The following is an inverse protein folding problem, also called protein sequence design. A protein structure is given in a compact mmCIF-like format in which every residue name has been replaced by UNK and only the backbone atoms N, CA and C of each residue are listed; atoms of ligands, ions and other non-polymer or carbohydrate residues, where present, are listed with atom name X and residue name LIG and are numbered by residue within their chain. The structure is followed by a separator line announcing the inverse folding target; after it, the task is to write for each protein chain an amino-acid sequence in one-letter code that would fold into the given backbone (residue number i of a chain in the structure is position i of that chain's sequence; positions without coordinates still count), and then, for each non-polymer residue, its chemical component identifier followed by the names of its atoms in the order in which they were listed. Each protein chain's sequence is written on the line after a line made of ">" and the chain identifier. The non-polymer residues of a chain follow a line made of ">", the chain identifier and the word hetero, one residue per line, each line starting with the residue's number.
data_IF_969621736229
#
_entry.id   IF_969621736229
#
_cell.length_a   1.000
_cell.length_b   1.000
_cell.length_c   1.000
_cell.angle_alpha   90.00
_cell.angle_beta   90.00
_cell.angle_gamma   90.00
#
_symmetry.space_group_name_H-M   'P 1'
#
loop_
_entity.id
_entity.type
_entity.pdbx_description
1 polymer ?
#
# COMPACT_ATOMS: atom_id res chain seq x y z
N UNK A 1 -46.05 -45.11 49.88
CA UNK A 1 -44.44 -45.14 49.85
C UNK A 1 -44.51 -44.58 48.20
N UNK A 2 -44.47 -43.34 48.17
CA UNK A 2 -44.17 -42.02 47.34
C UNK A 2 -42.43 -41.69 47.35
N UNK A 3 -41.86 -42.28 45.68
CA UNK A 3 -40.37 -41.88 45.08
C UNK A 3 -40.30 -40.62 44.78
N UNK A 4 -40.16 -39.87 45.59
CA UNK A 4 -39.66 -38.01 44.82
C UNK A 4 -38.31 -38.61 44.10
N UNK A 5 -38.19 -38.05 42.74
CA UNK A 5 -37.27 -38.40 41.94
C UNK A 5 -36.64 -37.21 43.05
N UNK A 6 -35.37 -36.73 42.48
CA UNK A 6 -34.58 -35.27 42.80
C UNK A 6 -33.98 -35.30 41.51
N UNK A 7 -34.38 -33.85 40.34
CA UNK A 7 -34.04 -33.18 39.53
C UNK A 7 -32.70 -32.59 39.78
N UNK A 8 -31.49 -33.17 39.47
CA UNK A 8 -30.13 -32.46 38.88
C UNK A 8 -30.07 -31.27 38.82
N UNK A 9 -30.59 -30.04 38.94
CA UNK A 9 -30.25 -28.75 37.95
C UNK A 9 -28.76 -28.37 37.53
N UNK A 10 -27.89 -29.28 36.67
CA UNK A 10 -26.61 -28.96 36.16
C UNK A 10 -26.97 -27.29 35.25
N UNK A 11 -26.10 -26.19 36.22
CA UNK A 11 -26.07 -25.11 35.68
C UNK A 11 -24.79 -25.27 34.86
N UNK A 12 -24.89 -24.80 33.77
CA UNK A 12 -24.23 -24.48 32.41
C UNK A 12 -23.78 -23.15 32.46
N UNK A 13 -22.84 -22.75 33.25
CA UNK A 13 -21.91 -21.76 33.68
C UNK A 13 -21.23 -21.85 31.63
N UNK A 14 -21.83 -20.76 30.88
CA UNK A 14 -21.28 -19.71 29.83
C UNK A 14 -20.13 -19.33 30.04
N UNK A 15 -19.38 -19.23 30.05
CA UNK A 15 -18.35 -18.44 29.99
C UNK A 15 -17.73 -17.88 28.56
N UNK A 16 -18.96 -16.81 28.67
CA UNK A 16 -18.07 -15.90 26.92
C UNK A 16 -16.95 -15.36 27.61
N UNK A 17 -15.95 -15.63 26.77
CA UNK A 17 -14.59 -15.74 26.23
C UNK A 17 -14.66 -14.22 25.38
N UNK A 18 -14.92 -13.46 26.36
CA UNK A 18 -14.66 -11.95 26.04
C UNK A 18 -13.21 -12.38 25.11
N UNK A 19 -12.91 -12.28 23.82
CA UNK A 19 -11.84 -12.16 23.13
C UNK A 19 -11.51 -10.71 23.49
N UNK A 20 -10.75 -10.35 24.49
CA UNK A 20 -9.73 -9.08 24.43
C UNK A 20 -8.90 -8.86 23.66
N UNK A 21 -9.03 -7.69 22.44
CA UNK A 21 -8.52 -7.84 21.25
C UNK A 21 -7.01 -7.32 21.76
N UNK A 22 -6.06 -8.05 21.93
CA UNK A 22 -4.96 -7.75 22.95
C UNK A 22 -4.25 -6.75 22.19
N UNK A 23 -3.86 -5.26 22.79
CA UNK A 23 -3.73 -3.94 21.75
C UNK A 23 -2.62 -4.25 21.17
N UNK A 24 -2.01 -3.99 19.86
CA UNK A 24 -0.94 -4.17 18.92
C UNK A 24 0.19 -3.38 19.40
N UNK A 25 -0.45 -2.20 20.01
CA UNK A 25 0.66 -1.07 20.61
C UNK A 25 0.81 -1.22 21.99
N UNK A 26 2.26 -0.78 21.85
CA UNK A 26 3.01 -0.32 23.02
C UNK A 26 2.65 0.93 23.77
N UNK A 27 2.52 0.89 25.06
CA UNK A 27 2.28 1.91 26.34
C UNK A 27 2.85 2.99 25.38
N UNK A 28 3.75 2.88 25.23
CA UNK A 28 5.09 4.23 24.54
C UNK A 28 4.13 5.31 23.27
N UNK A 29 3.68 4.10 22.40
CA UNK A 29 3.11 4.66 21.37
C UNK A 29 1.94 4.46 21.46
N UNK A 30 0.94 4.26 22.29
CA UNK A 30 -0.52 4.96 23.15
C UNK A 30 -0.10 6.47 24.13
N UNK A 31 0.89 6.89 24.17
CA UNK A 31 1.34 8.17 25.05
C UNK A 31 1.98 9.52 24.24
N UNK A 32 2.46 9.03 22.37
CA UNK A 32 2.84 9.82 21.93
C UNK A 32 2.29 10.07 20.15
N UNK A 33 2.22 11.38 20.04
CA UNK A 33 1.75 11.28 18.92
C UNK A 33 2.82 11.18 17.58
N UNK A 34 4.19 11.84 17.84
CA UNK A 34 5.28 11.81 16.97
C UNK A 34 6.11 10.63 17.82
N UNK A 35 6.12 8.88 17.36
CA UNK A 35 7.42 8.09 17.85
C UNK A 35 7.70 7.50 16.85
N UNK A 36 8.83 6.75 16.41
CA UNK A 36 9.03 5.95 15.40
C UNK A 36 8.97 4.49 14.95
N UNK A 37 8.35 3.97 14.27
CA UNK A 37 8.01 2.56 13.96
C UNK A 37 9.31 1.81 13.54
N UNK A 38 9.72 1.06 15.01
CA UNK A 38 10.95 0.19 14.47
C UNK A 38 10.65 -0.92 13.61
N UNK A 39 9.61 -1.15 13.28
CA UNK A 39 9.44 -1.97 12.15
C UNK A 39 8.76 -1.95 10.83
N UNK A 40 8.65 -0.13 10.38
CA UNK A 40 8.69 0.24 8.98
C UNK A 40 9.91 0.31 8.25
N UNK A 41 10.87 0.60 8.78
CA UNK A 41 12.24 0.16 8.06
C UNK A 41 12.86 -0.81 8.75
N UNK A 42 12.33 -1.75 8.88
CA UNK A 42 13.61 -2.69 10.05
C UNK A 42 14.24 -3.61 8.82
N UNK A 43 13.80 -3.75 7.80
CA UNK A 43 14.31 -4.60 6.40
C UNK A 43 15.12 -3.87 5.39
N UNK A 44 14.18 -2.56 5.25
CA UNK A 44 14.25 -1.38 4.17
C UNK A 44 14.25 -0.48 4.56
N UNK A 45 15.21 0.13 4.27
CA UNK A 45 15.31 1.65 3.99
C UNK A 45 14.43 2.18 3.16
N UNK A 46 13.40 1.71 2.56
CA UNK A 46 12.61 2.67 2.06
C UNK A 46 11.27 1.65 1.59
N UNK A 47 10.02 2.31 0.86
CA UNK A 47 8.79 1.64 1.12
C UNK A 47 8.03 2.77 -0.02
N UNK A 48 7.07 1.94 -0.60
CA UNK A 48 6.05 3.13 -1.94
C UNK A 48 4.40 2.77 -1.27
N UNK A 49 3.86 3.89 -1.35
CA UNK A 49 2.22 3.88 -1.63
C UNK A 49 1.97 4.26 -2.60
N UNK A 50 1.14 3.24 -3.69
CA UNK A 50 0.29 3.54 -4.66
C UNK A 50 -0.79 3.63 -4.63
N UNK A 51 -1.56 4.77 -4.78
CA UNK A 51 -2.24 5.97 -4.49
C UNK A 51 -3.19 5.69 -5.47
N UNK A 52 -2.92 5.18 -7.13
CA UNK A 52 -3.22 5.22 -7.88
C UNK A 52 -4.00 4.34 -7.90
N UNK A 53 -3.87 3.01 -7.37
CA UNK A 53 -4.40 1.67 -7.39
C UNK A 53 -5.47 1.99 -5.86
N UNK A 54 -5.68 2.92 -5.19
CA UNK A 54 -7.04 2.87 -3.99
C UNK A 54 -8.02 3.39 -5.04
N UNK A 55 -9.05 2.76 -4.66
CA UNK A 55 -10.49 3.10 -5.14
C UNK A 55 -11.24 4.28 -4.19
N UNK A 56 -12.33 4.92 -4.71
CA UNK A 56 -12.85 5.94 -3.97
C UNK A 56 -13.47 5.17 -2.38
N UNK A 57 -13.68 4.01 -2.54
CA UNK A 57 -13.85 3.81 -1.03
C UNK A 57 -13.19 3.64 0.16
N UNK A 58 -11.81 3.30 -0.58
CA UNK A 58 -10.48 3.40 0.61
C UNK A 58 -9.19 4.42 0.63
N UNK A 59 -10.73 6.04 0.41
CA UNK A 59 -10.26 6.94 0.63
C UNK A 59 -11.46 8.12 1.10
N UNK A 60 -11.12 8.30 2.16
CA UNK A 60 -12.05 9.91 2.54
C UNK A 60 -11.14 11.14 3.16
N UNK A 61 -11.98 12.24 2.67
CA UNK A 61 -11.60 13.25 3.30
C UNK A 61 -11.52 13.79 4.57
N UNK A 62 -10.96 14.64 5.96
CA UNK A 62 -11.22 14.20 7.47
C UNK A 62 -12.15 14.89 7.58
N UNK A 63 -12.84 16.26 7.06
CA UNK A 63 -14.08 17.08 6.84
C UNK A 63 -14.45 17.07 5.35
N UNK A 64 -14.98 16.37 4.69
CA UNK A 64 -15.24 16.70 3.52
C UNK A 64 -15.80 17.86 2.72
N UNK A 65 -16.72 18.19 3.58
CA UNK A 65 -17.07 20.24 3.65
C UNK A 65 -16.09 21.25 3.72
N UNK A 66 -15.41 20.89 4.85
CA UNK A 66 -14.57 21.91 5.59
C UNK A 66 -13.83 22.82 4.76
N UNK A 67 -13.24 23.37 4.87
CA UNK A 67 -12.07 24.45 3.79
C UNK A 67 -10.84 24.52 4.44
N UNK A 68 -9.77 23.22 3.79
CA UNK A 68 -8.39 23.24 4.27
C UNK A 68 -7.65 23.91 4.04
N UNK A 69 -6.74 24.34 4.78
CA UNK A 69 -5.18 25.31 4.65
C UNK A 69 -4.18 24.66 5.45
N UNK A 70 -3.00 25.36 4.55
CA UNK A 70 -1.79 24.09 4.97
C UNK A 70 -1.41 25.83 6.30
N UNK A 71 -0.85 24.65 7.51
CA UNK A 71 -0.15 25.45 8.83
C UNK A 71 1.22 25.20 8.65
N UNK A 72 1.53 25.10 9.79
CA UNK A 72 3.25 25.19 10.03
C UNK A 72 3.74 23.53 10.55
N UNK A 73 4.66 23.33 9.64
CA UNK A 73 4.91 21.80 9.97
C UNK A 73 4.35 20.95 9.43
N UNK A 74 3.54 21.06 8.34
CA UNK A 74 2.79 20.34 7.71
C UNK A 74 1.31 19.85 8.21
N UNK A 75 1.25 20.93 9.16
CA UNK A 75 -0.30 20.50 9.89
C UNK A 75 -1.09 21.17 8.56
N UNK A 76 -2.51 20.43 8.45
CA UNK A 76 -3.45 21.22 7.47
C UNK A 76 -4.72 21.30 8.85
N UNK A 77 -5.29 22.75 8.85
CA UNK A 77 -6.38 23.20 8.97
C UNK A 77 -7.54 22.84 8.73
N UNK A 78 -8.59 22.83 9.52
CA UNK A 78 -9.95 21.93 7.95
C UNK A 78 -10.82 22.92 8.98
N UNK A 79 -11.16 23.96 8.37
CA UNK A 79 -11.85 25.16 9.12
C UNK A 79 -13.78 24.37 8.73
N UNK A 80 -14.61 24.30 9.73
CA UNK A 80 -16.08 23.88 8.96
C UNK A 80 -16.96 24.30 10.12
N UNK A 81 -17.90 24.03 10.41
CA UNK A 81 -19.29 24.01 11.48
C UNK A 81 -18.87 23.24 12.62
N UNK A 82 -19.70 23.56 14.14
CA UNK A 82 -19.47 22.79 15.10
C UNK A 82 -20.59 21.54 15.16
N UNK A 83 -20.24 20.43 15.75
CA UNK A 83 -20.88 19.31 15.34
C UNK A 83 -20.38 18.64 14.18
N UNK A 84 -19.60 19.40 13.44
CA UNK A 84 -19.03 18.31 11.91
C UNK A 84 -18.97 17.15 12.43
N UNK A 85 -18.93 15.73 11.68
CA UNK A 85 -18.25 14.72 12.10
C UNK A 85 -17.08 14.69 11.28
N UNK A 86 -15.80 14.35 12.31
CA UNK A 86 -14.68 13.74 11.46
C UNK A 86 -14.26 12.71 10.96
N UNK A 87 -13.96 12.33 9.81
CA UNK A 87 -13.92 10.79 8.75
C UNK A 87 -12.17 10.53 8.77
N UNK A 88 -11.84 9.17 9.49
CA UNK A 88 -11.13 8.30 8.74
C UNK A 88 -10.57 8.49 7.52
N UNK A 89 -8.97 9.12 7.25
CA UNK A 89 -8.76 9.17 5.65
C UNK A 89 -8.30 7.94 5.14
N UNK A 90 -7.72 6.90 5.72
CA UNK A 90 -7.99 5.77 5.28
C UNK A 90 -8.45 4.46 6.19
N UNK A 91 -8.34 3.64 6.16
CA UNK A 91 -8.87 2.23 6.88
C UNK A 91 -7.38 1.64 7.99
N UNK A 92 -7.76 2.06 8.69
CA UNK A 92 -6.19 1.44 9.69
C UNK A 92 -6.86 0.90 10.86
N UNK A 93 -6.01 1.20 12.22
CA UNK A 93 -6.12 0.63 13.51
C UNK A 93 -5.75 1.61 14.53
N UNK A 94 -6.36 2.44 15.24
CA UNK A 94 -6.47 3.73 16.15
C UNK A 94 -5.25 3.13 17.21
N UNK A 95 -4.09 3.94 16.97
CA UNK A 95 -2.52 4.04 18.08
C UNK A 95 -2.85 4.80 19.42
N UNK A 96 -3.76 5.87 19.15
CA UNK A 96 -3.65 6.95 20.09
C UNK A 96 -4.66 7.26 19.74
N UNK A 97 -5.63 7.37 21.16
CA UNK A 97 -7.45 8.14 21.53
C UNK A 97 -6.93 8.89 23.03
N UNK A 98 -7.08 9.68 22.78
CA UNK A 98 -6.57 11.13 24.08
C UNK A 98 -6.82 12.24 24.18
N UNK A 99 -6.73 13.15 24.87
CA UNK A 99 -6.54 14.46 25.61
C UNK A 99 -5.16 14.54 25.65
N UNK A 100 -4.09 15.57 24.48
CA UNK A 100 -3.17 15.66 24.37
C UNK A 100 -2.63 17.08 23.84
N UNK A 101 -1.95 18.06 24.91
CA UNK A 101 -1.96 19.32 24.88
C UNK A 101 -1.04 19.06 24.14
N UNK A 102 -0.63 20.76 23.21
CA UNK A 102 -2.11 21.79 23.16
C UNK A 102 -2.63 21.73 22.15
N UNK A 103 -2.86 20.09 21.63
CA UNK A 103 -3.28 19.32 20.39
C UNK A 103 -5.20 19.01 20.72
N UNK A 104 -5.29 19.46 22.11
CA UNK A 104 -6.91 19.11 22.44
C UNK A 104 -7.09 17.41 22.60
N UNK A 105 -8.23 16.71 22.50
CA UNK A 105 -8.46 15.36 21.83
C UNK A 105 -7.71 15.12 20.68
N UNK A 106 -7.20 13.81 20.79
CA UNK A 106 -6.30 13.71 19.23
C UNK A 106 -6.63 11.68 19.17
N UNK A 107 -6.57 11.99 18.00
CA UNK A 107 -6.73 10.44 17.44
C UNK A 107 -5.65 10.52 16.29
N UNK A 108 -4.43 9.13 16.46
CA UNK A 108 -4.03 8.55 15.70
C UNK A 108 -4.05 7.20 15.14
N UNK A 109 -4.37 7.11 14.11
CA UNK A 109 -4.40 6.03 12.92
C UNK A 109 -3.34 5.60 12.79
N UNK A 110 -2.97 4.43 12.63
CA UNK A 110 -1.45 3.34 12.01
C UNK A 110 -2.43 2.74 10.62
N UNK A 111 -1.76 2.88 9.66
CA UNK A 111 -2.59 2.34 8.46
C UNK A 111 -1.55 0.80 8.14
N UNK A 112 -2.31 0.09 7.44
CA UNK A 112 -1.65 -0.92 6.86
C UNK A 112 -0.14 -0.63 5.45
N UNK A 113 -0.30 0.54 5.40
CA UNK A 113 0.55 1.24 4.52
C UNK A 113 2.00 1.48 4.50
N UNK A 114 1.51 1.64 5.70
CA UNK A 114 2.93 2.28 6.62
C UNK A 114 2.77 3.93 7.21
N UNK A 115 1.78 4.38 6.88
CA UNK A 115 1.30 5.80 6.91
C UNK A 115 0.79 5.77 8.34
N UNK A 116 0.54 7.21 8.79
CA UNK A 116 0.28 7.22 10.36
C UNK A 116 -1.08 9.30 10.11
N UNK A 117 -2.13 8.77 10.37
CA UNK A 117 -2.91 10.08 10.05
C UNK A 117 -3.17 10.73 11.87
N UNK A 118 -3.08 11.52 11.90
CA UNK A 118 -3.38 12.76 13.52
C UNK A 118 -4.55 13.40 12.89
N UNK A 119 -5.63 13.44 14.23
CA UNK A 119 -6.52 14.00 13.91
C UNK A 119 -6.69 14.71 15.07
N UNK A 120 -6.46 16.43 15.26
CA UNK A 120 -6.49 17.30 16.58
C UNK A 120 -7.66 17.91 16.65
N UNK A 121 -7.71 18.76 17.67
CA UNK A 121 -8.84 19.62 18.37
C UNK A 121 -10.29 18.81 18.37
N UNK A 122 -10.29 17.75 18.84
CA UNK A 122 -11.49 17.36 18.59
C UNK A 122 -12.15 17.35 20.18
N UNK A 123 -13.97 17.78 19.82
CA UNK A 123 -14.31 18.10 20.92
C UNK A 123 -14.57 16.58 21.81
N UNK A 124 -14.86 15.64 20.54
CA UNK A 124 -14.69 14.00 21.34
C UNK A 124 -14.55 13.46 19.98
N UNK A 125 -13.28 12.05 21.35
CA UNK A 125 -13.10 11.08 20.37
C UNK A 125 -14.18 9.86 20.40
N UNK A 126 -14.70 9.43 19.70
CA UNK A 126 -15.29 8.53 19.43
C UNK A 126 -14.95 7.13 19.09
N UNK A 127 -13.91 6.60 19.05
CA UNK A 127 -12.85 5.65 19.03
C UNK A 127 -12.33 5.25 19.98
N UNK A 128 -11.06 4.55 20.63
CA UNK A 128 -10.31 4.23 21.39
C UNK A 128 -8.95 3.17 20.98
N UNK A 129 -7.77 3.39 21.18
CA UNK A 129 -6.83 2.86 21.44
C UNK A 129 -6.87 1.47 20.89
N UNK A 130 -6.56 0.60 19.63
CA UNK A 130 -6.72 -0.60 19.84
C UNK A 130 -8.21 -0.80 18.64
N UNK A 131 -8.86 0.11 17.97
CA UNK A 131 -9.84 -0.18 17.39
C UNK A 131 -9.46 -0.42 16.12
N UNK A 132 -9.94 -0.84 14.85
CA UNK A 132 -10.38 -0.86 13.57
C UNK A 132 -11.20 0.07 13.38
N UNK A 133 -10.84 0.68 12.38
CA UNK A 133 -11.75 1.67 11.36
C UNK A 133 -11.58 1.54 9.86
N UNK A 134 -12.51 2.01 9.51
CA UNK A 134 -12.47 1.96 7.75
C UNK A 134 -12.38 3.48 7.03
N UNK A 135 -11.89 3.81 6.13
CA UNK A 135 -12.13 4.72 5.39
C UNK A 135 -13.30 5.37 5.40
N UNK A 136 -13.47 7.02 5.65
CA UNK A 136 -15.09 7.43 5.73
C UNK A 136 -15.70 7.24 7.23
N UNK A 137 -15.30 6.54 8.21
CA UNK A 137 -15.72 5.86 9.28
C UNK A 137 -15.57 7.34 10.50
N UNK A 138 -16.57 7.42 10.60
CA UNK A 138 -16.66 8.98 11.79
C UNK A 138 -15.80 8.20 13.28
N UNK A 139 -15.35 8.74 13.07
CA UNK A 139 -13.99 9.11 14.45
C UNK A 139 -13.86 9.91 15.74
N UNK A 140 -14.71 11.04 15.26
CA UNK A 140 -14.55 12.34 16.19
C UNK A 140 -15.72 13.27 15.99
N UNK A 141 -16.05 13.94 16.57
CA UNK A 141 -16.67 15.51 16.35
C UNK A 141 -15.50 16.35 16.73
N UNK A 142 -15.82 17.41 16.03
CA UNK A 142 -14.68 18.32 15.49
C UNK A 142 -14.92 19.83 17.08
N UNK A 143 -13.69 19.86 17.38
CA UNK A 143 -13.15 21.16 18.83
C UNK A 143 -13.48 22.45 18.02
N UNK A 144 -13.61 23.36 19.12
CA UNK A 144 -13.79 24.69 18.89
C UNK A 144 -12.67 25.27 19.56
N UNK A 145 -11.34 25.81 19.54
CA UNK A 145 -10.45 26.46 20.07
C UNK A 145 -10.44 28.29 19.69
N UNK A 146 -10.31 29.22 20.86
CA UNK A 146 -10.85 30.21 20.69
C UNK A 146 -11.91 30.82 19.39
N UNK A 147 -12.46 30.93 19.95
CA UNK A 147 -13.69 30.87 18.63
C UNK A 147 -13.70 30.37 17.34
N UNK A 148 -12.81 29.63 16.74
CA UNK A 148 -12.87 29.01 15.65
C UNK A 148 -13.03 27.59 15.69
N UNK A 149 -13.77 26.62 14.81
CA UNK A 149 -13.87 25.34 14.70
C UNK A 149 -13.44 24.72 13.62
N UNK A 150 -12.31 24.04 13.87
CA UNK A 150 -11.77 23.50 12.70
C UNK A 150 -11.38 21.90 13.44
N UNK A 151 -10.61 20.95 12.43
CA UNK A 151 -10.01 19.98 12.42
C UNK A 151 -8.42 20.31 12.35
N UNK A 152 -7.51 19.83 13.32
CA UNK A 152 -6.19 20.30 13.34
C UNK A 152 -5.61 18.48 12.35
N UNK A 153 -5.14 18.64 11.70
CA UNK A 153 -4.71 17.22 10.40
C UNK A 153 -3.72 17.04 10.07
N UNK A 154 -3.01 16.00 10.03
CA UNK A 154 -1.51 15.86 9.47
C UNK A 154 -1.23 14.46 9.11
N UNK A 155 -0.79 14.00 8.26
CA UNK A 155 0.18 12.78 7.79
C UNK A 155 1.72 12.62 8.24
N UNK A 156 2.14 11.47 8.38
CA UNK A 156 3.18 11.02 9.32
C UNK A 156 3.65 9.83 8.49
N UNK A 157 5.18 9.60 8.54
CA UNK A 157 6.01 8.55 8.51
C UNK A 157 6.63 8.33 9.45
N UNK A 158 6.84 7.06 10.19
CA UNK A 158 8.02 6.86 11.35
C UNK A 158 8.18 8.33 12.22
N UNK A 159 7.07 8.73 12.84
CA UNK A 159 7.02 9.76 13.65
C UNK A 159 7.21 11.21 12.69
N UNK A 160 7.85 11.07 11.77
CA UNK A 160 7.85 12.12 11.16
C UNK A 160 7.00 12.92 10.62
N UNK A 161 6.29 14.32 10.34
CA UNK A 161 4.96 14.65 9.59
C UNK A 161 5.98 15.19 8.40
N UNK A 162 4.80 14.68 6.76
CA UNK A 162 4.96 14.95 6.03
C UNK A 162 4.28 15.76 4.94
N UNK A 163 4.54 16.34 3.96
CA UNK A 163 3.56 17.21 3.25
C UNK A 163 2.45 16.93 2.56
N UNK A 164 0.99 16.85 3.05
CA UNK A 164 0.07 15.91 2.56
C UNK A 164 -0.49 16.10 1.45
N UNK A 165 0.22 17.43 0.73
CA UNK A 165 -0.21 17.57 -0.65
C UNK A 165 0.45 17.12 -1.76
N UNK A 166 1.37 16.19 -0.87
CA UNK A 166 1.90 15.12 -2.25
C UNK A 166 0.85 14.05 -2.15
N UNK A 167 -0.08 13.46 -1.44
CA UNK A 167 -0.98 12.42 -1.13
C UNK A 167 -2.46 13.09 -1.89
N UNK A 168 -2.75 14.54 -1.44
CA UNK A 168 -4.14 14.65 -2.15
C UNK A 168 -4.21 16.21 -2.22
N UNK A 169 -5.22 16.77 -2.57
CA UNK A 169 -5.08 18.33 -2.88
C UNK A 169 -5.92 18.91 -1.71
N UNK A 170 -5.79 20.30 -0.98
CA UNK A 170 -6.22 21.05 -0.22
C UNK A 170 -7.51 21.38 -0.70
N UNK A 171 -7.40 22.17 -1.65
CA UNK A 171 -9.01 23.06 -2.42
C UNK A 171 -9.60 21.38 -2.93
N UNK A 172 -9.74 20.78 -3.85
CA UNK A 172 -10.31 19.53 -4.38
C UNK A 172 -10.61 18.25 -3.07
N UNK A 173 -9.93 17.96 -2.27
CA UNK A 173 -9.88 17.32 -1.48
C UNK A 173 -10.11 15.62 -1.92
N UNK A 174 -9.79 15.74 -2.96
CA UNK A 174 -9.14 14.53 -4.00
C UNK A 174 -7.84 14.10 -3.70
N UNK A 175 -7.39 12.84 -3.59
CA UNK A 175 -6.44 12.03 -3.51
C UNK A 175 -5.30 11.94 -5.00
N UNK A 176 -4.38 12.48 -4.69
CA UNK A 176 -3.38 12.24 -5.95
C UNK A 176 -3.72 10.70 -6.64
N UNK A 177 -3.65 10.16 -7.64
CA UNK A 177 -3.36 9.38 -8.25
C UNK A 177 -2.37 8.61 -8.64
N UNK A 178 -1.46 8.74 -7.63
CA UNK A 178 0.74 8.44 -7.90
C UNK A 178 1.03 7.90 -6.98
N UNK A 179 1.93 7.09 -7.54
CA UNK A 179 2.64 6.09 -6.30
C UNK A 179 4.01 7.32 -5.81
N UNK A 180 3.89 7.11 -4.41
CA UNK A 180 4.83 8.15 -3.56
C UNK A 180 5.83 6.97 -3.24
N UNK A 181 7.19 7.26 -3.12
CA UNK A 181 8.36 6.76 -2.46
C UNK A 181 8.47 6.98 -1.37
N UNK A 182 8.80 6.51 -0.32
CA UNK A 182 9.27 7.11 0.75
C UNK A 182 10.89 6.91 1.34
N UNK A 183 11.78 7.69 1.76
CA UNK A 183 12.85 6.77 2.13
C UNK A 183 13.49 7.50 3.11
N UNK A 184 13.91 6.69 3.83
CA UNK A 184 14.50 7.21 5.58
C UNK A 184 15.63 7.62 5.33
N UNK A 185 15.88 8.59 5.34
CA UNK A 185 17.63 9.36 5.16
C UNK A 185 18.15 9.80 6.40
N UNK A 186 17.31 10.14 8.02
CA UNK A 186 18.05 9.88 9.26
C UNK A 186 16.70 9.06 10.17
N UNK A 187 17.34 9.01 11.24
CA UNK A 187 16.25 8.74 12.32
C UNK A 187 14.98 9.10 12.31
N UNK A 188 14.59 9.91 12.01
CA UNK A 188 13.48 11.23 11.95
C UNK A 188 12.98 11.02 10.81
N UNK A 189 13.69 11.43 9.83
CA UNK A 189 13.49 12.26 8.39
C UNK A 189 13.27 11.10 7.18
N UNK A 190 12.09 11.46 6.26
CA UNK A 190 11.62 10.79 5.85
C UNK A 190 11.91 11.50 4.51
N UNK A 191 12.43 11.29 3.25
CA UNK A 191 12.14 12.36 2.20
C UNK A 191 11.34 11.51 1.38
N UNK A 192 10.00 12.26 0.85
CA UNK A 192 9.28 12.14 -0.13
C UNK A 192 9.05 11.98 -1.53
N UNK A 193 9.00 11.37 -2.53
CA UNK A 193 9.29 11.46 -4.04
C UNK A 193 8.00 11.04 -4.68
N UNK A 194 7.47 11.63 -6.33
CA UNK A 194 6.38 11.25 -6.58
C UNK A 194 7.32 9.59 -7.37
N UNK A 195 7.27 9.00 -7.25
CA UNK A 195 7.57 8.03 -8.42
C UNK A 195 7.11 7.92 -9.89
N UNK A 196 7.68 8.69 -10.49
CA UNK A 196 7.11 8.77 -11.89
C UNK A 196 8.25 7.49 -12.63
N UNK A 197 7.41 6.12 -12.79
CA UNK A 197 8.00 5.11 -13.74
C UNK A 197 8.70 6.31 -15.07
N UNK A 198 9.97 5.44 -15.59
CA UNK A 198 10.20 5.96 -16.81
C UNK A 198 8.91 5.79 -18.05
N UNK A 199 9.14 6.94 -18.94
CA UNK A 199 8.07 6.58 -19.73
C UNK A 199 8.68 5.65 -21.11
N UNK A 200 7.71 4.73 -21.39
CA UNK A 200 8.44 3.81 -22.60
C UNK A 200 8.99 4.31 -24.02
N UNK A 201 10.41 4.88 -23.69
CA UNK A 201 10.66 5.35 -24.95
C UNK A 201 11.40 4.81 -25.61
N UNK A 202 11.40 4.84 -26.65
CA UNK A 202 12.10 4.20 -28.14
C UNK A 202 13.79 4.55 -27.63
N UNK A 203 14.55 3.54 -27.42
CA UNK A 203 16.01 3.76 -26.77
C UNK A 203 16.50 4.25 -28.17
N UNK A 204 17.59 4.47 -28.27
CA UNK A 204 18.27 4.51 -29.77
C UNK A 204 18.85 3.18 -30.18
N UNK A 205 18.64 1.77 -29.77
CA UNK A 205 18.72 0.55 -29.75
C UNK A 205 17.37 -0.04 -30.35
N UNK A 206 16.30 0.65 -30.21
CA UNK A 206 14.91 0.24 -30.59
C UNK A 206 14.29 -0.71 -29.85
N UNK A 207 14.80 -0.91 -28.72
CA UNK A 207 14.54 -2.43 -27.21
C UNK A 207 14.08 -1.62 -26.48
N UNK A 208 12.68 -1.39 -26.36
CA UNK A 208 11.75 -0.58 -25.54
C UNK A 208 11.12 -1.76 -24.65
N UNK A 209 11.31 -2.89 -24.71
CA UNK A 209 10.48 -4.40 -23.91
C UNK A 209 11.66 -5.20 -24.53
N UNK A 210 11.69 -6.31 -23.90
CA UNK A 210 12.30 -7.96 -23.24
C UNK A 210 11.21 -8.87 -22.81
N UNK A 211 11.34 -10.10 -23.78
CA UNK A 211 10.75 -10.97 -22.68
C UNK A 211 11.41 -11.45 -21.41
N UNK A 212 10.22 -11.36 -20.53
CA UNK A 212 11.17 -11.37 -19.17
C UNK A 212 11.92 -12.72 -18.66
N UNK A 213 11.60 -13.86 -19.47
CA UNK A 213 12.61 -15.20 -19.43
C UNK A 213 12.70 -15.57 -20.57
N UNK A 214 13.82 -15.56 -21.08
CA UNK A 214 13.76 -15.77 -22.63
C UNK A 214 13.79 -17.29 -22.33
N UNK A 215 13.21 -18.25 -23.93
CA UNK A 215 13.77 -19.40 -23.57
C UNK A 215 12.65 -20.50 -23.13
N UNK A 216 11.45 -20.22 -21.88
CA UNK A 216 10.65 -20.21 -20.89
C UNK A 216 9.19 -21.15 -21.76
N UNK A 217 8.86 -21.82 -21.44
CA UNK A 217 7.79 -22.36 -21.50
C UNK A 217 6.70 -21.87 -20.68
N UNK A 218 5.12 -21.59 -20.72
CA UNK A 218 4.39 -21.89 -20.19
C UNK A 218 3.77 -22.72 -19.36
N UNK A 219 3.67 -23.11 -18.25
CA UNK A 219 3.21 -24.04 -16.85
C UNK A 219 2.30 -23.82 -16.62
N UNK A 220 1.67 -22.73 -16.52
CA UNK A 220 0.21 -22.39 -15.73
C UNK A 220 0.19 -20.76 -16.06
N UNK A 221 -1.03 -21.01 -17.32
CA UNK A 221 -1.54 -19.45 -17.65
C UNK A 221 -2.43 -18.64 -16.52
N UNK A 222 -2.46 -17.40 -16.42
CA UNK A 222 -3.16 -16.74 -15.92
C UNK A 222 -4.68 -17.00 -16.05
N UNK A 223 -5.65 -16.38 -14.93
CA UNK A 223 -7.25 -17.02 -14.63
C UNK A 223 -7.77 -18.24 -13.60
N UNK A 224 -8.60 -18.45 -14.11
CA UNK A 224 -9.04 -19.20 -12.53
C UNK A 224 -8.46 -21.16 -13.07
N UNK A 225 -8.28 -21.50 -11.58
CA UNK A 225 -7.99 -22.83 -11.20
C UNK A 225 -8.35 -23.43 -10.51
N UNK A 226 -9.03 -24.51 -10.53
CA UNK A 226 -9.78 -24.95 -9.59
C UNK A 226 -10.11 -24.02 -8.18
N UNK A 227 -11.35 -23.61 -8.67
CA UNK A 227 -11.43 -22.33 -7.14
C UNK A 227 -11.16 -21.62 -6.96
N UNK A 228 -9.40 -21.20 -7.33
CA UNK A 228 -8.42 -20.26 -7.08
C UNK A 228 -8.47 -19.41 -8.26
N UNK A 229 -7.68 -18.02 -7.79
CA UNK A 229 -7.35 -17.13 -9.13
C UNK A 229 -5.72 -17.05 -9.10
N UNK A 230 -5.56 -17.25 -10.23
CA UNK A 230 -4.09 -17.42 -10.76
C UNK A 230 -3.69 -16.08 -11.42
N UNK A 231 -2.95 -14.60 -10.65
CA UNK A 231 -2.90 -13.56 -11.10
C UNK A 231 -1.57 -13.24 -12.13
N UNK A 232 -1.03 -14.31 -12.76
CA UNK A 232 -0.13 -13.93 -13.54
C UNK A 232 0.23 -15.14 -14.49
N UNK A 233 1.04 -15.76 -15.05
CA UNK A 233 1.75 -16.77 -15.85
C UNK A 233 2.86 -17.51 -15.13
N UNK A 234 2.68 -18.90 -15.16
CA UNK A 234 4.11 -19.62 -14.52
C UNK A 234 4.80 -20.19 -15.73
N UNK A 235 6.64 -19.39 -15.73
CA UNK A 235 7.18 -19.46 -16.75
C UNK A 235 8.08 -20.58 -16.66
N UNK A 236 8.50 -21.96 -17.45
CA UNK A 236 9.23 -22.44 -16.70
C UNK A 236 10.49 -22.54 -16.69
N UNK A 237 11.65 -22.66 -16.00
CA UNK A 237 13.13 -22.46 -16.30
C UNK A 237 13.74 -23.25 -15.76
N UNK A 238 14.70 -23.32 -15.82
CA UNK A 238 15.93 -24.14 -14.84
C UNK A 238 16.39 -23.02 -13.40
N UNK A 239 16.61 -23.49 -12.43
CA UNK A 239 17.05 -23.05 -11.54
C UNK A 239 18.42 -21.63 -11.90
N UNK A 240 18.15 -20.53 -11.05
CA UNK A 240 19.23 -19.62 -11.64
C UNK A 240 19.68 -18.91 -12.93
N UNK A 241 18.47 -19.33 -13.71
CA UNK A 241 18.31 -18.79 -14.92
C UNK A 241 18.27 -16.78 -14.87
N UNK A 242 18.38 -16.20 -15.62
CA UNK A 242 18.21 -14.84 -15.39
C UNK A 242 17.18 -14.11 -15.83
N UNK A 243 16.55 -13.57 -15.09
CA UNK A 243 15.24 -13.02 -15.46
C UNK A 243 15.36 -11.23 -15.38
N UNK A 244 14.61 -11.03 -16.73
CA UNK A 244 15.19 -9.70 -17.48
C UNK A 244 13.82 -8.94 -16.87
N UNK A 245 14.40 -7.23 -16.54
CA UNK A 245 13.23 -6.47 -16.89
C UNK A 245 12.61 -6.70 -18.33
N UNK A 246 11.38 -6.44 -18.14
CA UNK A 246 10.35 -6.92 -19.04
C UNK A 246 10.11 -5.26 -20.20
N UNK A 247 10.50 -4.26 -19.16
CA UNK A 247 10.12 -2.88 -20.18
C UNK A 247 11.32 -1.70 -18.95
N UNK A 248 11.52 -0.64 -19.36
CA UNK A 248 12.42 0.26 -18.83
C UNK A 248 11.62 0.68 -17.86
N UNK A 249 11.97 1.19 -16.36
CA UNK A 249 11.03 1.59 -15.34
C UNK A 249 11.89 1.47 -13.43
N UNK A 250 11.06 1.54 -12.76
CA UNK A 250 11.82 1.73 -11.60
C UNK A 250 11.57 0.59 -10.80
N UNK A 251 12.44 0.13 -9.82
CA UNK A 251 12.38 -0.70 -9.05
C UNK A 251 11.36 -0.17 -7.65
N UNK A 252 10.06 -0.69 -7.81
CA UNK A 252 9.25 -0.23 -6.09
C UNK A 252 9.66 -1.18 -5.10
N UNK A 253 9.53 -2.38 -5.45
CA UNK A 253 9.79 -2.94 -4.37
C UNK A 253 10.75 -4.36 -4.93
N UNK A 254 11.77 -4.98 -3.80
CA UNK A 254 12.45 -6.03 -3.89
C UNK A 254 12.78 -6.53 -2.64
N UNK A 255 11.70 -7.37 -2.37
CA UNK A 255 11.85 -8.48 -1.14
C UNK A 255 11.34 -9.99 -1.05
N UNK A 256 11.20 -10.19 -0.12
CA UNK A 256 10.23 -11.34 0.53
C UNK A 256 9.33 -10.61 0.89
N UNK A 257 8.00 -11.56 0.25
CA UNK A 257 6.56 -11.25 0.13
C UNK A 257 5.65 -12.41 0.29
N UNK A 258 4.78 -12.50 1.55
CA UNK A 258 4.21 -13.60 1.23
C UNK A 258 4.59 -14.85 0.57
N UNK A 259 3.65 -14.97 -0.06
CA UNK A 259 3.12 -16.50 -0.56
C UNK A 259 4.17 -16.31 -2.27
N UNK A 260 4.50 -15.52 -2.55
CA UNK A 260 5.36 -14.58 -3.52
C UNK A 260 7.29 -15.11 -3.77
N UNK A 261 7.50 -15.30 -2.36
CA UNK A 261 8.78 -15.82 -1.82
C UNK A 261 9.15 -14.31 -2.35
N UNK A 262 10.62 -14.36 -2.81
CA UNK A 262 11.61 -13.18 -3.29
C UNK A 262 10.80 -12.51 -3.96
N UNK A 263 10.15 -11.42 -4.44
CA UNK A 263 9.79 -10.89 -4.75
C UNK A 263 10.24 -9.10 -5.67
N UNK A 264 10.32 -8.84 -6.98
CA UNK A 264 10.51 -7.66 -7.79
C UNK A 264 8.98 -7.30 -8.09
N UNK A 265 9.51 -5.78 -7.87
CA UNK A 265 7.99 -5.22 -8.76
C UNK A 265 8.90 -3.85 -9.23
N UNK A 266 8.18 -3.38 -10.68
CA UNK A 266 8.57 -2.38 -11.33
C UNK A 266 7.45 -1.66 -11.68
N UNK A 267 7.85 -0.17 -11.83
CA UNK A 267 6.92 0.56 -12.25
C UNK A 267 7.46 1.29 -13.51
N UNK A 268 6.39 0.78 -14.68
CA UNK A 268 6.98 1.54 -15.65
C UNK A 268 5.68 2.63 -15.86
N UNK A 269 5.91 3.49 -16.99
CA UNK A 269 5.48 4.69 -17.29
C UNK A 269 3.65 4.24 -17.22
N UNK A 270 2.90 5.10 -17.15
CA UNK A 270 0.96 4.91 -16.84
C UNK A 270 0.46 3.79 -16.19
N UNK A 271 1.29 3.45 -14.87
CA UNK A 271 0.58 3.09 -14.30
C UNK A 271 0.87 1.29 -14.32
N UNK A 272 1.45 0.96 -15.59
CA UNK A 272 2.43 -0.12 -15.66
C UNK A 272 2.79 -0.95 -15.27
N UNK A 273 2.66 -1.98 -14.09
CA UNK A 273 4.05 -2.64 -13.36
C UNK A 273 4.09 -3.97 -13.71
N UNK A 274 5.12 -4.90 -13.28
CA UNK A 274 5.52 -5.91 -13.74
C UNK A 274 6.34 -6.73 -12.37
N UNK A 275 5.16 -7.72 -12.15
CA UNK A 275 6.06 -8.60 -11.07
C UNK A 275 7.04 -9.45 -11.37
N UNK A 276 7.46 -10.17 -10.79
CA UNK A 276 8.71 -11.34 -10.54
C UNK A 276 8.98 -12.05 -9.63
N UNK A 277 8.62 -13.17 -9.26
CA UNK A 277 8.44 -13.51 -8.26
C UNK A 277 8.94 -15.42 -7.98
N UNK A 278 9.24 -15.59 -7.08
CA UNK A 278 9.44 -17.34 -6.92
C UNK A 278 11.33 -16.94 -6.80
N UNK A 279 11.95 -15.88 -7.33
CA UNK A 279 13.23 -15.37 -7.38
C UNK A 279 14.09 -16.41 -6.09
N UNK A 280 15.30 -16.77 -6.35
CA UNK A 280 16.25 -17.71 -5.49
C UNK A 280 17.30 -16.40 -5.07
N UNK A 281 17.26 -14.81 -5.80
CA UNK A 281 17.90 -13.94 -5.32
C UNK A 281 17.74 -12.76 -6.19
N UNK A 282 17.10 -11.94 -5.67
CA UNK A 282 16.77 -10.54 -6.33
C UNK A 282 17.91 -9.51 -6.18
N UNK A 283 18.80 -9.06 -7.51
CA UNK A 283 19.79 -8.27 -8.20
C UNK A 283 19.69 -6.91 -8.50
N UNK A 284 18.77 -6.61 -8.15
CA UNK A 284 18.12 -4.90 -7.59
C UNK A 284 17.37 -4.90 -6.95
N UNK A 285 17.74 -3.16 -6.24
CA UNK A 285 16.84 -3.16 -4.77
C UNK A 285 15.94 -1.75 -5.42
N UNK A 286 14.91 -1.58 -4.38
CA UNK A 286 14.79 -0.19 -4.42
C UNK A 286 14.77 0.83 -4.91
N UNK A 287 14.35 1.32 -6.06
CA UNK A 287 14.95 2.93 -6.52
C UNK A 287 16.23 2.48 -7.58
N UNK A 288 16.20 1.39 -8.06
CA UNK A 288 17.11 1.38 -9.01
C UNK A 288 16.27 1.69 -10.17
N UNK A 289 16.76 2.55 -11.37
CA UNK A 289 15.96 2.46 -12.61
C UNK A 289 16.89 1.14 -13.87
N UNK A 290 16.08 0.67 -14.12
CA UNK A 290 16.41 -0.45 -15.56
C UNK A 290 15.86 -0.16 -16.52
N UNK A 291 16.68 -1.04 -17.13
CA UNK A 291 16.29 -0.46 -18.88
C UNK A 291 15.64 -2.02 -19.29
N UNK A 292 14.66 -2.43 -20.44
CA UNK A 292 14.56 -2.73 -20.88
C UNK A 292 15.36 -4.28 -21.19
N UNK A 293 15.22 -5.64 -20.96
CA UNK A 293 16.47 -6.73 -21.07
C UNK A 293 17.59 -6.40 -19.37
N UNK A 294 17.64 -5.82 -19.01
CA UNK A 294 18.38 -5.62 -17.89
C UNK A 294 18.40 -7.33 -16.59
N UNK A 295 19.36 -7.55 -16.26
CA UNK A 295 19.42 -8.97 -15.88
C UNK A 295 18.83 -8.29 -14.11
N UNK A 296 17.51 -9.00 -13.70
CA UNK A 296 17.02 -7.97 -12.63
C UNK A 296 17.17 -9.83 -10.91
N UNK A 297 17.12 -10.40 -11.63
CA UNK A 297 17.12 -11.51 -10.54
C UNK A 297 17.55 -12.84 -11.17
N UNK A 298 17.26 -14.15 -10.15
CA UNK A 298 17.80 -15.48 -10.51
C UNK A 298 16.38 -16.25 -10.60
N UNK A 299 15.77 -17.08 -11.08
CA UNK A 299 14.51 -17.79 -11.42
C UNK A 299 15.13 -18.94 -10.09
N UNK A 300 14.11 -19.22 -9.38
CA UNK A 300 14.14 -20.04 -8.30
C UNK A 300 13.23 -21.11 -7.56
N UNK A 301 12.66 -21.10 -6.30
CA UNK A 301 11.62 -21.70 -5.94
C UNK A 301 10.76 -21.09 -4.45
N UNK A 302 11.15 -19.52 -4.29
CA UNK A 302 10.60 -19.54 -2.95
C UNK A 302 9.62 -19.18 -3.06
N UNK A 303 8.96 -18.82 -1.69
CA UNK A 303 7.67 -18.96 -1.45
C UNK A 303 6.77 -20.07 -1.18
N UNK A 304 5.17 -19.75 -2.42
CA UNK A 304 4.83 -21.18 -2.57
C UNK A 304 5.03 -22.06 -3.56
N UNK A 305 6.31 -21.58 -4.44
CA UNK A 305 6.45 -22.41 -5.44
C UNK A 305 6.84 -23.56 -5.72
N UNK A 306 6.33 -24.76 -5.95
CA UNK A 306 6.52 -26.24 -6.24
C UNK A 306 7.73 -27.12 -6.65
N UNK A 307 8.24 -25.89 -7.55
CA UNK A 307 9.19 -26.33 -9.06
C UNK A 307 9.41 -25.00 -8.87
N UNK A 308 10.84 -24.85 -10.00
CA UNK A 308 11.84 -23.63 -10.71
C UNK A 308 10.71 -23.40 -11.62
N UNK A 309 10.02 -22.05 -11.38
CA UNK A 309 9.81 -20.94 -12.35
C UNK A 309 9.64 -19.51 -12.21
N UNK A 310 9.57 -18.57 -12.92
CA UNK A 310 9.42 -17.59 -12.78
C UNK A 310 7.99 -17.45 -12.63
N UNK A 311 7.01 -16.93 -11.85
CA UNK A 311 5.69 -15.96 -11.81
C UNK A 311 5.26 -15.05 -12.19
N UNK A 312 5.51 -14.52 -13.39
CA UNK A 312 5.10 -13.35 -13.63
C UNK A 312 4.10 -12.68 -14.00
N UNK A 313 3.95 -11.06 -13.50
CA UNK A 313 2.37 -10.59 -13.74
C UNK A 313 2.84 -9.28 -14.36
N UNK A 314 1.84 -8.89 -15.09
CA UNK A 314 1.65 -7.09 -15.60
C UNK A 314 -0.09 -7.13 -14.29
N UNK A 315 0.53 -5.67 -14.35
CA UNK A 315 -0.56 -5.15 -13.80
C UNK A 315 -0.69 -3.43 -14.14
N UNK A 316 -2.06 -2.79 -14.12
CA UNK A 316 -2.55 -1.45 -14.87
C UNK A 316 -3.06 -1.02 -13.37
N UNK A 317 -2.86 -0.10 -12.84
CA UNK A 317 -2.85 0.49 -11.59
C UNK A 317 -3.46 -0.23 -10.28
N UNK A 318 -2.72 -0.97 -10.45
CA UNK A 318 -2.93 -2.08 -9.31
C UNK A 318 -3.65 -3.86 -9.85
N UNK A 319 -4.45 -3.79 -10.44
CA UNK A 319 -5.18 -4.34 -11.08
C UNK A 319 -4.82 -5.29 -12.15
N UNK A 320 -4.30 -6.78 -11.87
CA UNK A 320 -3.86 -7.62 -12.11
C UNK A 320 -4.85 -7.75 -14.25
N UNK A 321 -3.92 -8.10 -15.04
CA UNK A 321 -3.96 -8.00 -16.40
C UNK A 321 -3.12 -9.86 -16.56
N UNK A 322 -4.16 -10.44 -17.90
CA UNK A 322 -3.10 -11.47 -18.40
C UNK A 322 -2.32 -11.11 -19.37
N UNK A 323 -0.78 -11.48 -18.47
CA UNK A 323 0.36 -11.18 -19.16
C UNK A 323 0.34 -11.73 -20.98
N UNK A 324 -0.70 -12.37 -21.24
CA UNK A 324 -0.68 -12.93 -22.68
C UNK A 324 -1.66 -11.90 -23.83
N UNK A 325 -2.14 -11.06 -22.94
CA UNK A 325 -2.64 -9.20 -23.31
C UNK A 325 -1.24 -8.63 -24.09
N UNK A 326 -0.32 -8.54 -24.16
CA UNK A 326 1.28 -8.20 -23.52
C UNK A 326 2.23 -8.90 -24.41
N UNK A 327 2.02 -9.97 -23.91
CA UNK A 327 3.18 -10.92 -24.57
C UNK A 327 2.69 -12.18 -25.27
N UNK A 328 3.12 -12.58 -26.60
CA UNK A 328 3.07 -13.64 -27.28
C UNK A 328 3.85 -14.68 -26.54
N UNK A 329 3.43 -15.92 -25.73
CA UNK A 329 4.09 -16.33 -25.00
C UNK A 329 4.76 -17.96 -25.84
N UNK A 330 4.27 -17.83 -27.12
CA UNK A 330 4.95 -18.65 -27.81
C UNK A 330 6.23 -18.36 -28.55
N UNK A 331 6.32 -17.23 -28.92
CA UNK A 331 7.12 -16.72 -30.17
C UNK A 331 8.04 -15.55 -28.89
N UNK A 332 8.24 -15.44 -27.74
CA UNK A 332 8.47 -14.82 -27.48
C UNK A 332 8.33 -13.34 -27.52
N UNK A 333 7.53 -12.38 -28.09
CA UNK A 333 7.05 -11.25 -28.85
C UNK A 333 6.43 -10.11 -28.30
N UNK A 334 6.41 -9.18 -28.15
CA UNK A 334 5.10 -8.31 -27.36
C UNK A 334 4.74 -7.79 -28.70
N UNK A 335 2.80 -8.06 -27.87
CA UNK A 335 1.91 -7.88 -28.69
C UNK A 335 1.72 -6.62 -28.79
N UNK A 336 2.34 -5.40 -30.08
CA UNK A 336 1.94 -4.03 -30.06
C UNK A 336 0.21 -3.53 -30.10
N UNK A 337 0.08 -4.63 -30.50
CA UNK A 337 -1.99 -4.14 -29.98
C UNK A 337 -2.40 -3.65 -28.29
N UNK A 338 -1.35 -3.94 -27.61
CA UNK A 338 -1.67 -3.27 -26.79
C UNK A 338 -1.69 -2.29 -26.34
N UNK A 339 -0.61 -1.39 -27.14
CA UNK A 339 0.32 -0.14 -26.80
C UNK A 339 -0.44 0.50 -27.74
N UNK A 340 -0.05 2.06 -27.30
CA UNK A 340 -0.45 3.33 -28.51
C UNK A 340 0.95 4.05 -28.56
N UNK A 341 1.32 4.49 -29.56
CA UNK A 341 2.41 5.46 -30.01
C UNK A 341 1.48 6.76 -29.66
N UNK A 342 2.69 7.23 -29.03
CA UNK A 342 2.61 8.46 -28.49
C UNK A 342 4.06 9.04 -28.67
N UNK A 343 3.95 10.74 -28.83
CA UNK A 343 4.95 11.46 -28.90
C UNK A 343 6.14 11.13 -28.06
N UNK A 344 5.97 10.71 -26.62
CA UNK A 344 6.56 10.55 -25.97
C UNK A 344 6.81 8.88 -25.26
N UNK A 345 6.57 7.98 -26.75
CA UNK A 345 6.99 6.64 -26.62
C UNK A 345 5.75 5.78 -26.90
N UNK A 346 5.57 4.61 -26.19
CA UNK A 346 4.39 3.95 -26.13
C UNK A 346 3.53 3.63 -24.84
N UNK A 347 2.39 3.83 -24.66
CA UNK A 347 1.67 3.88 -24.11
C UNK A 347 0.35 2.19 -23.66
N UNK A 348 0.23 2.05 -22.27
CA UNK A 348 -0.55 1.03 -22.82
C UNK A 348 -1.77 1.23 -22.97
N UNK A 349 -3.00 0.83 -24.01
CA UNK A 349 -4.30 0.90 -23.89
C UNK A 349 -5.27 0.73 -22.80
N UNK A 350 -5.83 1.32 -22.48
CA UNK A 350 -6.99 1.21 -21.61
C UNK A 350 -8.11 0.33 -21.97
#
# INVERSE_FOLDING_TARGET
>A
MIKLRRISLSFVMVLTLSSCAQNKFTALEQQQISIEDPTLFAQYEAFTVDFGAMRDKDYSFPLPVGKAKMGKDYNVEIETKKGDAVKAMFSGTVRLSKNNPPFGNVIVIRHENGLETVYGNNAENLVKSGDKVKAGQTIAIVGTDKGRTYCLFAVMVNGSRINPETIFSLESHRLHKQTLLYEKTASWKVNVSVLRGPRLEETASNQWWCYPLPGAKVISPYGRRGGRSHSGVDLKTKPDDEIRAAFDGEVVFSAKYAGYGNLIRILHGNGLETYYSHNSKNLVKVGDRVKAGDVIALTGRTGRATTEHLHFETRINGQAYDPARFFDHQSHVIRMKAFQKTKNGYVVKR
#
